data_IF_669827522106
#
_entry.id   IF_669827522106
#
_cell.length_a   1.000
_cell.length_b   1.000
_cell.length_c   1.000
_cell.angle_alpha   90.00
_cell.angle_beta   90.00
_cell.angle_gamma   90.00
#
_symmetry.space_group_name_H-M   'P 1'
#
loop_
_entity.id
_entity.type
_entity.pdbx_description
1 polymer ?
#
# COMPACT_ATOMS: atom_id res chain seq x y z
N UNK A 1 -7.71 2.66 -12.66
CA UNK A 1 -8.46 1.63 -12.60
C UNK A 1 -7.69 0.38 -11.47
N UNK A 2 -8.08 -0.21 -10.57
CA UNK A 2 -7.23 -1.24 -9.86
C UNK A 2 -7.57 -2.19 -10.84
N UNK A 3 -6.46 -2.72 -10.96
CA UNK A 3 -5.87 -4.63 -11.26
C UNK A 3 -5.25 -5.59 -10.54
N UNK A 4 -5.28 -6.21 -10.76
CA UNK A 4 -4.30 -7.30 -9.74
C UNK A 4 -2.93 -7.33 -10.43
N UNK A 5 -1.61 -7.03 -9.83
CA UNK A 5 -0.34 -7.61 -10.32
C UNK A 5 -0.20 -8.02 -10.96
N UNK A 6 1.11 -8.04 -12.32
CA UNK A 6 1.80 -9.17 -13.06
C UNK A 6 3.05 -9.12 -12.68
N UNK A 7 3.59 -10.26 -13.04
CA UNK A 7 5.30 -10.32 -13.17
C UNK A 7 5.99 -9.89 -13.73
N UNK A 8 5.22 -8.94 -14.91
CA UNK A 8 5.97 -7.38 -15.11
C UNK A 8 5.43 -5.96 -14.80
N UNK A 9 4.93 -5.99 -13.47
CA UNK A 9 4.75 -5.35 -12.55
C UNK A 9 6.08 -5.11 -11.89
N UNK A 10 7.07 -6.03 -11.50
CA UNK A 10 8.18 -6.54 -10.29
C UNK A 10 8.84 -5.29 -11.04
N UNK A 11 9.45 -4.57 -11.42
CA UNK A 11 10.36 -3.59 -11.89
C UNK A 11 9.25 -2.06 -11.84
N UNK A 12 7.97 -1.90 -11.68
CA UNK A 12 7.56 -0.68 -11.91
C UNK A 12 7.51 -0.82 -10.02
N UNK A 13 6.88 -1.82 -9.30
CA UNK A 13 7.00 -1.96 -7.78
C UNK A 13 8.51 -1.55 -7.19
N UNK A 14 9.70 -2.32 -7.65
CA UNK A 14 10.81 -1.88 -6.82
C UNK A 14 11.32 -0.26 -7.52
N UNK A 15 11.23 0.35 -8.43
CA UNK A 15 11.68 1.74 -8.56
C UNK A 15 10.22 2.44 -7.81
N UNK A 16 9.12 2.08 -7.40
CA UNK A 16 8.07 3.04 -6.73
C UNK A 16 8.43 2.42 -5.07
N UNK A 17 8.96 1.60 -4.60
CA UNK A 17 9.17 1.04 -3.18
C UNK A 17 10.75 1.94 -3.03
N UNK A 18 11.73 1.92 -3.65
CA UNK A 18 12.40 2.92 -3.44
C UNK A 18 12.66 4.39 -3.86
N UNK A 19 11.78 4.82 -4.65
CA UNK A 19 11.29 6.43 -4.42
C UNK A 19 11.63 7.06 -3.39
N UNK A 20 12.56 7.46 -2.97
CA UNK A 20 12.46 8.85 -1.76
C UNK A 20 11.73 9.07 -0.61
N UNK A 21 10.58 9.37 -1.38
CA UNK A 21 9.62 9.79 0.16
C UNK A 21 8.62 8.42 -0.01
N UNK A 22 8.59 7.59 -0.77
CA UNK A 22 7.96 6.47 -0.24
C UNK A 22 9.21 5.65 0.80
N UNK A 23 10.30 5.74 0.60
CA UNK A 23 11.53 5.35 1.78
C UNK A 23 11.35 5.70 3.23
N UNK A 24 11.46 6.90 3.02
CA UNK A 24 11.49 8.39 3.82
C UNK A 24 10.04 7.78 4.60
N UNK A 25 9.28 7.48 4.02
CA UNK A 25 7.74 7.57 4.90
C UNK A 25 7.57 5.39 5.62
N UNK A 26 8.08 4.86 4.82
CA UNK A 26 8.83 3.78 5.13
C UNK A 26 8.58 3.20 6.16
N UNK A 27 8.51 2.40 7.07
CA UNK A 27 9.03 1.73 8.35
C UNK A 27 10.23 1.53 8.42
N UNK A 28 10.54 1.16 7.50
CA UNK A 28 11.87 0.32 6.77
C UNK A 28 12.89 1.40 5.45
N UNK A 29 13.44 2.52 6.34
CA UNK A 29 13.93 3.40 5.08
C UNK A 29 14.97 3.18 4.03
N UNK A 30 15.70 1.51 4.66
CA UNK A 30 16.98 1.43 3.80
C UNK A 30 16.92 1.10 2.41
N UNK A 31 17.51 1.66 1.39
CA UNK A 31 17.41 0.93 0.15
C UNK A 31 17.24 -0.59 0.06
N UNK A 32 16.47 -0.99 -0.67
CA UNK A 32 15.84 -2.36 -0.85
C UNK A 32 16.70 -2.38 -2.32
N UNK A 33 17.86 -3.20 -1.87
CA UNK A 33 18.68 -3.90 -3.23
C UNK A 33 17.48 -4.75 -4.15
N UNK A 34 17.87 -4.55 -5.49
CA UNK A 34 16.97 -5.26 -6.86
C UNK A 34 16.89 -6.85 -6.18
N UNK A 35 18.41 -7.31 -5.83
CA UNK A 35 17.47 -8.98 -5.74
C UNK A 35 17.06 -9.25 -4.75
N UNK A 36 17.17 -8.63 -3.30
CA UNK A 36 16.18 -8.40 -2.28
C UNK A 36 14.81 -8.76 -2.80
N UNK A 37 14.23 -7.32 -3.65
CA UNK A 37 13.80 -7.34 -4.00
C UNK A 37 12.62 -8.25 -5.18
N UNK A 38 13.45 -8.36 -5.99
CA UNK A 38 13.00 -10.17 -6.59
C UNK A 38 12.55 -10.86 -6.04
N UNK A 39 13.13 -11.60 -4.83
CA UNK A 39 12.87 -12.55 -3.95
C UNK A 39 12.05 -12.02 -3.24
N UNK A 40 11.73 -10.84 -2.33
CA UNK A 40 10.80 -10.83 -2.16
C UNK A 40 9.04 -10.91 -2.64
N UNK A 41 9.54 -10.47 -4.20
CA UNK A 41 8.43 -9.86 -5.53
C UNK A 41 7.93 -11.75 -5.50
N UNK A 42 8.97 -12.63 -6.13
CA UNK A 42 8.27 -14.20 -6.13
C UNK A 42 7.90 -14.79 -4.81
N UNK A 43 8.41 -14.29 -3.73
CA UNK A 43 7.12 -14.66 -2.49
C UNK A 43 6.34 -14.51 -2.32
N UNK A 44 6.00 -12.88 -2.72
CA UNK A 44 4.70 -12.47 -2.61
C UNK A 44 3.73 -13.18 -3.76
N UNK A 45 3.99 -13.28 -5.15
CA UNK A 45 3.14 -14.54 -5.67
C UNK A 45 3.07 -15.38 -5.62
N UNK A 46 3.52 -16.12 -4.58
CA UNK A 46 3.14 -17.25 -4.09
C UNK A 46 2.24 -16.88 -2.65
N UNK A 47 2.26 -16.43 -2.04
CA UNK A 47 1.14 -15.39 -0.62
C UNK A 47 -0.16 -15.19 -1.17
N UNK A 48 -0.04 -14.89 -2.62
CA UNK A 48 -1.32 -13.85 -3.65
C UNK A 48 -1.95 -15.48 -4.06
N UNK A 49 -1.18 -16.91 -4.39
CA UNK A 49 -1.63 -17.82 -4.39
C UNK A 49 -2.47 -18.42 -3.34
N UNK A 50 -1.82 -18.42 -2.15
CA UNK A 50 -2.18 -18.98 -0.56
C UNK A 50 -3.38 -17.73 -0.19
N UNK A 51 -3.62 -16.66 -0.95
CA UNK A 51 -4.47 -15.71 -0.30
C UNK A 51 -4.49 -15.32 0.91
N UNK A 52 -2.66 -15.35 0.88
CA UNK A 52 -2.35 -14.09 2.26
C UNK A 52 -1.73 -13.08 1.91
N UNK A 53 -1.62 -12.63 0.55
CA UNK A 53 -1.40 -11.24 0.07
C UNK A 53 -2.27 -10.81 -1.35
N UNK A 54 -2.35 -9.66 -1.41
CA UNK A 54 -3.23 -9.23 -2.38
C UNK A 54 -2.31 -7.57 -2.80
N UNK A 55 -2.08 -7.81 -3.87
CA UNK A 55 -1.30 -6.77 -4.60
C UNK A 55 -1.91 -6.25 -5.58
N UNK A 56 -2.60 -4.78 -6.05
CA UNK A 56 -3.09 -4.46 -6.85
C UNK A 56 -2.41 -3.00 -7.63
N UNK A 57 -2.19 -3.17 -8.76
CA UNK A 57 -1.51 -1.61 -9.90
C UNK A 57 -2.66 -0.90 -10.26
N UNK A 58 -2.61 0.23 -9.74
CA UNK A 58 -3.48 1.52 -10.43
C UNK A 58 -3.01 1.81 -11.54
N UNK A 59 -3.56 2.18 -12.21
CA UNK A 59 -3.80 2.67 -13.73
C UNK A 59 -4.17 3.67 -14.38
N UNK A 60 -3.99 4.76 -14.84
CA UNK A 60 -4.54 5.58 -15.10
C UNK A 60 -4.15 6.22 -16.49
N UNK A 61 -5.22 6.33 -17.36
CA UNK A 61 -4.79 5.83 -19.15
C UNK A 61 -3.47 5.17 -19.93
N UNK A 62 -3.67 4.19 -19.30
CA UNK A 62 -2.37 3.10 -19.43
C UNK A 62 -1.44 3.08 -18.72
N UNK A 63 -1.21 4.24 -18.00
CA UNK A 63 0.13 4.02 -17.26
C UNK A 63 -0.10 3.73 -15.97
N UNK A 64 0.97 2.87 -15.52
CA UNK A 64 1.25 2.26 -13.83
C UNK A 64 1.33 3.63 -12.84
N UNK A 65 0.36 4.43 -11.77
CA UNK A 65 0.72 5.02 -11.33
C UNK A 65 0.52 4.92 -10.03
N UNK A 66 0.18 3.60 -9.30
CA UNK A 66 0.94 3.46 -8.06
C UNK A 66 -0.24 1.81 -7.83
N UNK A 67 0.35 2.27 -6.57
CA UNK A 67 0.01 0.81 -6.14
C UNK A 67 -0.75 0.53 -4.72
N UNK A 68 -1.42 -0.51 -4.61
CA UNK A 68 -1.97 -0.85 -2.83
C UNK A 68 -1.67 -2.13 -2.98
N UNK A 69 -1.22 -2.83 -1.65
CA UNK A 69 -0.91 -4.28 -1.02
C UNK A 69 -1.83 -4.46 0.29
N UNK A 70 -2.48 -5.39 0.57
CA UNK A 70 -3.20 -5.93 1.78
C UNK A 70 -2.43 -7.59 1.70
N UNK A 71 -1.78 -7.65 2.96
CA UNK A 71 -1.13 -8.44 3.64
C UNK A 71 -1.94 -9.02 4.55
N UNK A 72 -1.88 -10.15 4.66
CA UNK A 72 -2.56 -10.92 6.11
C UNK A 72 -1.78 -11.16 7.31
N UNK A 73 -2.47 -10.92 8.36
CA UNK A 73 -1.68 -10.98 9.68
C UNK A 73 -2.83 -11.43 10.77
N UNK A 74 -3.17 -12.47 10.76
CA UNK A 74 -4.02 -12.69 12.18
C UNK A 74 -5.45 -12.76 11.18
N UNK A 75 -6.05 -12.00 11.66
CA UNK A 75 -7.36 -11.33 11.69
C UNK A 75 -7.38 -10.34 11.06
N UNK A 76 -6.62 -9.61 10.47
CA UNK A 76 -6.03 -8.47 10.03
C UNK A 76 -6.06 -8.60 8.62
N UNK A 77 -5.63 -7.59 7.66
CA UNK A 77 -4.99 -7.05 6.69
C UNK A 77 -3.91 -6.15 6.94
N UNK A 78 -2.65 -6.18 6.45
CA UNK A 78 -1.84 -4.87 6.89
C UNK A 78 -1.90 -4.39 5.16
N UNK A 79 -2.72 -3.06 5.11
CA UNK A 79 -2.24 -1.92 3.77
C UNK A 79 -1.35 -1.30 3.68
N UNK A 80 -0.41 -1.55 2.63
CA UNK A 80 0.52 -0.49 2.30
C UNK A 80 -0.11 0.48 0.55
N UNK A 81 -0.09 1.49 0.49
CA UNK A 81 -0.09 2.34 -0.89
C UNK A 81 1.12 3.34 -1.28
N UNK A 82 1.52 3.25 -2.39
CA UNK A 82 2.79 4.10 -2.67
C UNK A 82 1.57 4.47 -3.98
N UNK A 83 1.89 6.23 -4.50
CA UNK A 83 1.70 6.79 -5.63
C UNK A 83 3.41 7.30 -6.10
N UNK A 84 3.40 7.28 -7.77
CA UNK A 84 4.27 7.83 -8.53
C UNK A 84 4.55 9.25 -8.27
N UNK A 85 5.47 10.16 -7.96
CA UNK A 85 6.44 11.14 -7.73
C UNK A 85 4.78 12.50 -8.40
N UNK A 86 5.12 12.01 -9.87
CA UNK A 86 4.54 13.31 -10.31
C UNK A 86 2.79 12.97 -10.58
N UNK A 87 2.09 11.89 -9.73
CA UNK A 87 0.95 12.01 -9.22
C UNK A 87 0.30 12.12 -7.90
N UNK A 88 1.41 12.63 -7.24
CA UNK A 88 1.05 13.13 -5.87
C UNK A 88 0.41 14.47 -5.67
N UNK A 89 -0.54 14.45 -4.60
CA UNK A 89 -0.79 15.63 -4.05
C UNK A 89 -2.27 15.58 -5.14
N UNK A 90 -2.70 14.78 -5.84
CA UNK A 90 -3.92 15.34 -6.49
C UNK A 90 -5.31 14.39 -6.28
N UNK A 91 -5.16 13.83 -5.07
CA UNK A 91 -5.84 12.88 -4.41
C UNK A 91 -6.39 11.65 -4.76
N UNK A 92 -5.37 11.01 -5.60
CA UNK A 92 -5.88 9.62 -6.43
C UNK A 92 -5.37 8.88 -5.18
N UNK A 93 -4.34 9.04 -4.12
CA UNK A 93 -4.70 7.76 -3.10
C UNK A 93 -6.18 7.36 -2.48
N UNK A 94 -6.76 8.81 -2.18
CA UNK A 94 -8.07 8.92 -1.55
C UNK A 94 -8.96 7.59 -2.48
N UNK A 95 -9.05 8.33 -4.24
CA UNK A 95 -9.65 7.45 -5.40
C UNK A 95 -9.55 6.09 -5.10
N UNK A 96 -8.28 5.48 -5.09
CA UNK A 96 -7.30 4.08 -4.99
C UNK A 96 -8.18 3.22 -4.16
N UNK A 97 -7.82 3.98 -2.60
CA UNK A 97 -8.50 3.53 -1.46
C UNK A 97 -10.04 3.00 -1.44
N UNK A 98 -10.92 4.01 -1.78
CA UNK A 98 -12.26 3.94 -1.96
C UNK A 98 -12.46 2.75 -3.08
N UNK A 99 -11.87 2.47 -4.09
CA UNK A 99 -11.95 1.56 -4.93
C UNK A 99 -11.69 0.52 -4.58
N UNK A 100 -10.83 0.44 -3.77
CA UNK A 100 -9.79 -1.09 -3.11
C UNK A 100 -11.34 -1.37 -1.80
N UNK A 101 -11.96 -0.32 -1.49
CA UNK A 101 -13.04 -1.01 0.02
C UNK A 101 -14.37 -1.06 -0.61
N UNK A 102 -14.23 -0.78 -1.76
CA UNK A 102 -15.58 -1.44 -2.59
C UNK A 102 -15.40 -2.83 -3.27
N UNK A 103 -13.98 -2.94 -3.88
CA UNK A 103 -14.17 -4.43 -3.93
C UNK A 103 -14.11 -5.50 -2.77
N UNK A 104 -13.73 -4.89 -1.98
CA UNK A 104 -12.96 -5.89 -0.70
C UNK A 104 -13.92 -5.91 0.73
N UNK A 105 -14.89 -6.99 0.91
CA UNK A 105 -15.66 -6.94 1.72
C UNK A 105 -15.41 -7.65 3.13
N UNK A 106 -15.98 -7.60 4.10
CA UNK A 106 -15.84 -8.46 5.11
C UNK A 106 -14.61 -8.75 5.65
N UNK A 107 -13.61 -7.79 5.31
CA UNK A 107 -12.27 -8.07 6.21
C UNK A 107 -11.59 -6.41 6.67
N UNK A 108 -11.01 -7.05 8.04
CA UNK A 108 -10.40 -5.99 8.67
C UNK A 108 -9.30 -5.48 8.48
N UNK A 109 -9.17 -3.82 7.77
CA UNK A 109 -7.75 -3.67 7.45
C UNK A 109 -7.03 -2.59 8.64
N UNK A 110 -6.21 -2.96 8.92
CA UNK A 110 -5.08 -1.93 9.54
C UNK A 110 -3.69 -1.03 9.02
N UNK A 111 -3.95 0.10 9.51
CA UNK A 111 -2.62 1.22 8.67
C UNK A 111 -2.15 1.48 9.60
N UNK A 112 -0.34 1.05 9.68
CA UNK A 112 0.98 1.70 10.20
C UNK A 112 1.24 3.25 9.30
N UNK A 113 1.13 4.08 10.04
CA UNK A 113 1.65 5.28 9.48
C UNK A 113 2.41 5.97 10.43
N UNK A 114 3.79 6.55 10.05
CA UNK A 114 4.78 7.18 10.90
C UNK A 114 4.06 8.92 11.34
N UNK A 115 4.12 9.00 12.85
CA UNK A 115 3.05 10.31 12.68
C UNK A 115 3.63 11.51 12.26
N UNK A 116 5.07 11.56 11.66
CA UNK A 116 5.54 12.81 10.79
C UNK A 116 4.97 12.77 9.18
N UNK A 117 4.06 11.17 8.77
CA UNK A 117 3.65 11.41 7.52
C UNK A 117 2.09 11.69 7.44
N UNK A 118 2.13 13.01 7.67
CA UNK A 118 0.51 13.64 7.93
C UNK A 118 -0.31 13.47 6.66
N UNK A 119 0.23 13.47 5.22
CA UNK A 119 -0.33 13.20 4.14
C UNK A 119 -0.92 11.50 3.86
N UNK A 120 -0.35 10.61 4.49
CA UNK A 120 -1.25 9.13 4.70
C UNK A 120 -2.03 9.16 6.01
N UNK A 121 -1.57 10.23 7.30
CA UNK A 121 -2.76 9.99 8.64
C UNK A 121 -4.57 10.91 7.87
N UNK A 122 -4.08 11.75 7.11
CA UNK A 122 -5.06 12.70 6.52
C UNK A 122 -5.87 11.68 5.17
N UNK A 123 -5.34 11.00 4.54
CA UNK A 123 -5.43 10.21 3.60
C UNK A 123 -6.64 8.70 4.31
N UNK A 124 -5.98 7.60 5.23
CA UNK A 124 -6.78 7.08 6.45
C UNK A 124 -8.20 7.78 6.79
N UNK A 125 -7.95 8.66 7.65
CA UNK A 125 -8.89 9.69 8.65
C UNK A 125 -10.15 10.13 7.71
N UNK A 126 -9.84 10.21 6.53
CA UNK A 126 -10.84 10.28 5.31
C UNK A 126 -11.76 9.58 4.26
N UNK A 127 -11.35 8.52 4.69
CA UNK A 127 -11.58 7.20 4.23
C UNK A 127 -12.07 6.16 5.16
N UNK A 128 -12.69 6.57 6.28
CA UNK A 128 -13.20 5.72 7.16
C UNK A 128 -12.37 5.28 8.33
N UNK A 129 -11.40 5.00 7.84
CA UNK A 129 -10.31 4.44 8.81
C UNK A 129 -10.68 4.96 10.53
N UNK A 130 -10.29 4.68 12.10
CA UNK A 130 -10.45 5.22 12.76
C UNK A 130 -9.25 4.76 12.95
N UNK A 131 -8.20 6.24 13.63
CA UNK A 131 -7.35 5.92 14.42
C UNK A 131 -7.23 5.20 16.00
N UNK A 132 -6.83 3.67 15.92
CA UNK A 132 -7.01 2.67 17.74
C UNK A 132 -6.25 2.93 18.02
N UNK A 133 -4.79 3.35 17.79
CA UNK A 133 -3.36 3.32 18.91
C UNK A 133 -2.83 4.23 18.19
N UNK A 134 -1.70 4.94 19.51
CA UNK A 134 -0.33 5.63 18.66
C UNK A 134 0.81 5.24 19.54
N UNK A 135 1.40 4.95 19.10
CA UNK A 135 2.78 4.78 20.09
C UNK A 135 4.46 5.51 19.18
N UNK A 136 4.49 5.98 20.07
CA UNK A 136 5.84 6.72 19.85
C UNK A 136 5.66 7.53 18.58
N UNK A 137 6.22 7.03 17.41
CA UNK A 137 6.20 7.67 15.97
C UNK A 137 5.40 6.98 15.21
N UNK A 138 4.29 5.48 15.55
CA UNK A 138 3.55 5.05 14.33
C UNK A 138 2.05 5.64 15.24
N UNK A 139 1.38 5.78 14.23
CA UNK A 139 -0.22 6.06 14.33
C UNK A 139 -0.84 4.27 13.83
N UNK A 140 -2.02 4.21 14.51
CA UNK A 140 -2.74 2.91 13.83
C UNK A 140 -3.58 3.24 13.22
N UNK A 141 -4.25 2.58 12.50
CA UNK A 141 -5.75 2.92 11.45
C UNK A 141 -6.52 1.82 11.25
N UNK A 142 -7.34 1.68 11.68
CA UNK A 142 -8.40 0.37 11.16
C UNK A 142 -9.85 0.86 10.77
N UNK A 143 -10.19 0.01 9.71
CA UNK A 143 -11.31 0.12 9.51
C UNK A 143 -11.99 -1.19 9.39
N UNK A 144 -13.29 -1.79 8.91
CA UNK A 144 -13.86 -2.81 8.69
C UNK A 144 -14.68 -2.44 7.59
N UNK A 145 -14.67 -3.55 6.36
CA UNK A 145 -15.32 -3.73 5.43
C UNK A 145 -16.61 -4.69 5.52
#
# INVERSE_FOLDING_TARGET
MLREVKVDDMEFLYQLANDFDVRKNSLNQTKIEFQKHKQWFFNKLIEIKELKSKIFIYELDKKKIGQIRLDKKGIFFIIDISIIKNYRGKGLSKIMLLDLLKKVKNISILAYIKNSNIASQCLFSSTGFKKVKACRDISFYKVRT
#
